data_IF_779517032842
#
_entry.id   IF_779517032842
#
_cell.length_a   1.000
_cell.length_b   1.000
_cell.length_c   1.000
_cell.angle_alpha   90.00
_cell.angle_beta   90.00
_cell.angle_gamma   90.00
#
_symmetry.space_group_name_H-M   'P 1'
#
loop_
_entity.id
_entity.type
_entity.pdbx_description
1 polymer ?
#
# COMPACT_ATOMS: atom_id res chain seq x y z
N UNK A 1 8.42 -35.90 -34.09
CA UNK A 1 8.09 -34.87 -33.08
C UNK A 1 7.94 -33.74 -33.97
N UNK A 2 7.22 -33.08 -33.76
CA UNK A 2 7.00 -31.70 -34.27
C UNK A 2 8.02 -30.59 -34.19
N UNK A 3 9.30 -30.02 -34.50
CA UNK A 3 9.87 -29.03 -33.74
C UNK A 3 9.41 -27.87 -33.56
N UNK A 4 9.40 -27.41 -32.41
CA UNK A 4 8.49 -26.07 -31.91
C UNK A 4 9.71 -24.99 -32.73
N UNK A 5 9.08 -24.43 -33.07
CA UNK A 5 10.02 -23.09 -33.94
C UNK A 5 10.56 -22.01 -32.85
N UNK A 6 11.91 -21.40 -32.91
CA UNK A 6 12.33 -20.76 -31.97
C UNK A 6 11.61 -19.44 -31.69
N UNK A 7 10.96 -18.75 -32.58
CA UNK A 7 9.66 -18.00 -32.77
C UNK A 7 8.49 -18.12 -31.51
N UNK A 8 7.98 -19.81 -31.74
CA UNK A 8 6.88 -20.34 -30.73
C UNK A 8 7.99 -20.51 -29.76
N UNK A 9 8.86 -20.88 -29.40
CA UNK A 9 9.32 -20.98 -28.10
C UNK A 9 9.78 -19.38 -27.03
N UNK A 10 10.45 -19.03 -28.09
CA UNK A 10 10.31 -17.55 -27.37
C UNK A 10 8.74 -17.12 -27.31
N UNK A 11 7.77 -17.01 -28.08
CA UNK A 11 6.75 -16.30 -27.84
C UNK A 11 6.17 -17.12 -26.39
N UNK A 12 6.25 -18.43 -25.85
CA UNK A 12 5.80 -19.70 -24.81
C UNK A 12 6.66 -18.72 -23.73
N UNK A 13 7.93 -18.57 -23.78
CA UNK A 13 8.70 -17.88 -22.55
C UNK A 13 7.91 -16.78 -22.39
N UNK A 14 7.88 -15.70 -23.55
CA UNK A 14 7.34 -14.48 -22.80
C UNK A 14 6.53 -14.44 -22.65
N UNK A 15 5.00 -15.42 -23.11
CA UNK A 15 3.79 -15.81 -22.57
C UNK A 15 3.82 -15.97 -20.90
N UNK A 16 4.66 -16.75 -20.12
CA UNK A 16 4.53 -17.82 -18.96
C UNK A 16 5.26 -16.40 -18.09
N UNK A 17 6.47 -15.82 -18.88
CA UNK A 17 6.88 -14.65 -17.65
C UNK A 17 5.78 -13.57 -17.78
N UNK A 18 4.94 -13.15 -18.91
CA UNK A 18 4.28 -12.20 -18.76
C UNK A 18 2.98 -12.58 -17.71
N UNK A 19 2.60 -13.82 -17.62
CA UNK A 19 1.32 -14.25 -17.23
C UNK A 19 2.18 -14.40 -15.26
N UNK A 20 3.44 -15.00 -14.92
CA UNK A 20 3.78 -14.96 -13.78
C UNK A 20 3.70 -13.35 -13.19
N UNK A 21 4.57 -12.40 -14.09
CA UNK A 21 4.51 -10.93 -13.19
C UNK A 21 3.24 -10.77 -12.97
N UNK A 22 2.43 -10.87 -14.01
CA UNK A 22 1.02 -9.98 -13.29
C UNK A 22 0.38 -10.64 -12.55
N UNK A 23 0.37 -12.03 -11.79
CA UNK A 23 0.16 -13.00 -10.95
C UNK A 23 0.70 -12.10 -9.70
N UNK A 24 1.78 -12.05 -10.07
CA UNK A 24 3.04 -12.05 -8.67
C UNK A 24 2.80 -10.22 -8.13
N UNK A 25 2.02 -9.18 -9.72
CA UNK A 25 2.34 -8.12 -8.98
C UNK A 25 1.64 -8.06 -8.05
N UNK A 26 0.24 -8.00 -7.86
CA UNK A 26 -0.64 -7.56 -6.84
C UNK A 26 -0.33 -7.93 -5.30
N UNK A 27 0.55 -9.47 -5.27
CA UNK A 27 1.41 -10.02 -3.86
C UNK A 27 2.53 -8.63 -3.75
N UNK A 28 3.50 -8.26 -4.31
CA UNK A 28 4.33 -6.93 -4.49
C UNK A 28 4.04 -6.35 -3.76
N UNK A 29 3.11 -5.44 -4.70
CA UNK A 29 2.47 -4.18 -4.52
C UNK A 29 1.90 -3.84 -2.86
N UNK A 30 1.08 -5.10 -2.61
CA UNK A 30 0.42 -5.12 -1.20
C UNK A 30 1.31 -4.74 0.14
N UNK A 31 2.42 -5.55 -0.28
CA UNK A 31 3.89 -4.99 0.97
C UNK A 31 4.92 -3.99 0.84
N UNK A 32 4.52 -2.92 -0.07
CA UNK A 32 5.47 -1.63 -0.55
C UNK A 32 4.81 -0.75 0.27
N UNK A 33 4.33 -0.06 1.93
CA UNK A 33 4.18 0.87 2.48
C UNK A 33 4.76 1.99 1.79
N UNK A 34 3.98 3.23 0.81
CA UNK A 34 4.85 4.31 0.28
C UNK A 34 4.03 5.43 1.78
N UNK A 35 4.63 6.37 1.54
CA UNK A 35 4.53 7.60 2.49
C UNK A 35 5.10 8.90 1.73
N UNK A 36 3.61 9.44 0.71
CA UNK A 36 3.18 10.65 0.80
C UNK A 36 3.32 11.79 1.69
N UNK A 37 4.22 12.04 1.47
CA UNK A 37 3.74 13.97 2.03
C UNK A 37 3.52 15.18 1.26
N UNK A 38 2.62 15.61 1.57
CA UNK A 38 1.82 16.35 0.47
C UNK A 38 1.47 17.71 1.53
N UNK A 39 1.90 19.08 1.29
CA UNK A 39 2.04 20.12 1.73
C UNK A 39 0.78 20.88 0.72
N UNK A 40 -0.49 20.85 1.61
CA UNK A 40 -1.96 21.16 0.93
C UNK A 40 -2.22 22.91 1.02
N UNK A 41 -2.04 23.76 0.59
CA UNK A 41 -2.94 25.27 0.76
C UNK A 41 -3.87 25.34 1.15
N UNK A 42 -4.56 25.83 1.92
CA UNK A 42 -6.30 25.82 1.99
C UNK A 42 -6.17 27.31 2.35
N UNK A 43 -6.93 27.89 1.71
CA UNK A 43 -6.88 29.61 1.54
C UNK A 43 -7.77 30.14 2.85
N UNK A 44 -8.96 29.26 3.42
CA UNK A 44 -9.82 29.47 4.22
C UNK A 44 -9.65 28.53 5.43
N UNK A 45 -8.02 28.22 5.79
CA UNK A 45 -8.03 27.62 6.86
C UNK A 45 -7.85 28.60 8.55
N UNK A 46 -8.40 28.57 9.71
CA UNK A 46 -8.18 29.27 10.70
C UNK A 46 -6.74 29.03 10.78
N UNK A 47 -6.04 30.34 11.29
CA UNK A 47 -5.00 30.73 11.76
C UNK A 47 -4.25 29.05 12.90
N UNK A 48 -5.21 29.10 13.63
CA UNK A 48 -5.05 28.06 14.82
C UNK A 48 -4.51 26.70 13.88
N UNK A 49 -5.30 26.19 12.62
CA UNK A 49 -4.84 25.01 12.33
C UNK A 49 -3.60 25.27 11.33
N UNK A 50 -3.09 26.28 11.14
CA UNK A 50 -1.82 26.49 10.29
C UNK A 50 -0.57 25.44 10.45
N UNK A 51 0.05 24.85 9.53
CA UNK A 51 0.85 24.10 10.13
C UNK A 51 0.34 22.76 10.44
N UNK A 52 -0.96 21.82 11.23
CA UNK A 52 -1.40 20.97 11.17
C UNK A 52 -0.57 19.78 10.36
N UNK A 53 -0.46 18.49 11.30
CA UNK A 53 0.15 17.35 10.42
C UNK A 53 -0.69 16.22 10.50
N UNK A 54 -1.68 15.64 9.43
CA UNK A 54 -2.62 14.88 9.29
C UNK A 54 -1.98 13.57 9.08
N UNK A 55 -1.77 12.45 9.31
CA UNK A 55 -1.39 11.11 8.85
C UNK A 55 -2.72 10.37 8.44
N UNK A 56 -3.06 10.37 7.05
CA UNK A 56 -3.93 10.11 6.85
C UNK A 56 -3.94 8.25 6.33
N UNK A 57 -4.68 7.51 6.61
CA UNK A 57 -4.45 5.88 6.15
C UNK A 57 -5.88 5.60 5.55
N UNK A 58 -6.03 4.91 4.49
CA UNK A 58 -7.18 3.75 3.82
C UNK A 58 -7.19 2.95 3.69
N UNK A 59 -7.89 1.97 3.24
CA UNK A 59 -8.52 0.98 2.73
C UNK A 59 -7.92 -0.02 3.25
N UNK A 60 -7.22 -0.18 4.61
CA UNK A 60 -6.62 -1.66 5.59
C UNK A 60 -7.67 -2.50 5.48
N UNK A 61 -7.26 -3.52 4.83
CA UNK A 61 -8.10 -4.55 4.79
C UNK A 61 -6.86 -5.87 5.51
N UNK A 62 -6.77 -5.83 6.34
CA UNK A 62 -6.06 -7.46 7.05
C UNK A 62 -7.27 -8.45 6.41
N UNK A 63 -6.15 -9.24 6.03
CA UNK A 63 -6.53 -11.03 5.18
C UNK A 63 -5.24 -11.91 5.05
N UNK A 64 -5.64 -12.11 4.10
CA UNK A 64 -4.50 -13.56 3.47
C UNK A 64 -3.51 -12.76 2.98
N UNK A 65 -3.44 -11.38 2.42
CA UNK A 65 -2.26 -11.04 2.05
C UNK A 65 -2.13 -9.61 2.66
N UNK A 66 -2.31 -9.17 3.74
CA UNK A 66 -1.95 -8.33 4.57
C UNK A 66 -2.14 -8.95 5.93
N UNK A 67 -1.16 -9.12 6.66
CA UNK A 67 -0.70 -9.82 8.05
C UNK A 67 -1.14 -8.29 9.41
N UNK A 68 -1.37 -8.97 10.09
CA UNK A 68 -1.54 -8.31 11.64
C UNK A 68 -0.31 -7.90 11.70
N UNK A 69 1.30 -9.18 11.94
CA UNK A 69 1.83 -8.55 11.99
C UNK A 69 2.54 -6.69 11.08
N UNK A 70 2.75 -7.12 10.20
CA UNK A 70 2.65 -5.93 8.66
C UNK A 70 1.74 -4.70 9.43
N UNK A 71 0.48 -4.77 9.83
CA UNK A 71 0.32 -3.54 10.47
C UNK A 71 0.42 -2.88 11.70
N UNK A 72 1.11 -3.65 12.29
CA UNK A 72 1.99 -3.13 13.12
C UNK A 72 2.98 -2.72 13.43
N UNK A 73 4.15 -2.67 11.91
CA UNK A 73 4.65 -2.33 11.46
C UNK A 73 4.35 -0.58 10.62
N UNK A 74 3.37 -0.92 10.08
CA UNK A 74 2.57 0.73 9.72
C UNK A 74 2.45 1.20 10.51
N UNK A 75 1.63 0.87 11.81
CA UNK A 75 1.39 1.54 13.26
C UNK A 75 2.57 2.04 13.60
N UNK A 76 3.46 1.21 13.74
CA UNK A 76 4.84 2.09 14.09
C UNK A 76 5.47 3.09 13.44
N UNK A 77 5.41 3.17 11.68
CA UNK A 77 5.88 3.58 10.91
C UNK A 77 5.07 4.86 11.10
N UNK A 78 3.78 5.09 11.22
CA UNK A 78 2.76 6.31 11.16
C UNK A 78 3.18 6.54 12.65
N UNK A 79 3.15 6.53 13.80
CA UNK A 79 3.17 6.77 15.17
C UNK A 79 4.62 7.60 15.05
N UNK A 80 6.10 7.22 14.15
CA UNK A 80 7.29 7.68 13.95
C UNK A 80 6.95 9.34 13.07
N UNK A 81 6.12 9.11 12.53
CA UNK A 81 5.72 10.38 11.61
C UNK A 81 5.56 12.05 12.28
N UNK A 82 5.01 12.03 13.49
CA UNK A 82 5.07 13.15 14.44
C UNK A 82 3.91 13.81 13.79
N UNK A 83 2.83 13.13 13.24
CA UNK A 83 1.60 13.59 12.67
C UNK A 83 0.65 14.26 14.34
N UNK A 84 0.12 15.18 14.64
CA UNK A 84 -0.63 15.87 15.04
C UNK A 84 -2.06 15.05 15.39
N UNK A 85 -2.25 14.83 14.21
CA UNK A 85 -3.81 13.81 14.58
C UNK A 85 -3.87 12.74 13.23
N UNK A 86 -4.14 11.43 13.26
CA UNK A 86 -4.49 10.00 12.96
C UNK A 86 -5.74 10.04 12.11
N UNK A 87 -6.03 10.03 10.92
CA UNK A 87 -7.08 10.07 10.40
C UNK A 87 -7.50 8.72 9.54
N UNK A 88 -8.14 7.80 9.74
CA UNK A 88 -8.36 6.09 9.41
C UNK A 88 -9.88 6.11 8.73
N UNK A 89 -9.78 5.63 7.00
CA UNK A 89 -10.70 5.88 6.41
C UNK A 89 -11.15 4.00 5.92
N UNK A 90 -10.71 3.40 6.87
CA UNK A 90 -11.06 1.87 6.83
C UNK A 90 -12.49 1.42 7.42
N UNK A 91 -13.33 0.28 6.81
CA UNK A 91 -14.35 -0.57 7.48
C UNK A 91 -13.03 -1.51 8.26
N UNK A 92 -12.49 -1.14 9.78
CA UNK A 92 -11.52 -2.02 10.20
C UNK A 92 -13.15 -2.20 11.73
N UNK A 93 -13.16 -3.52 11.56
CA UNK A 93 -13.87 -4.24 12.69
C UNK A 93 -12.96 -4.41 14.17
N UNK A 94 -12.96 -2.93 15.47
CA UNK A 94 -12.38 -2.95 16.45
C UNK A 94 -10.69 -4.01 16.67
N UNK A 95 -10.30 -2.56 17.20
CA UNK A 95 -8.76 -2.61 17.77
C UNK A 95 -9.20 -2.04 18.90
N UNK A 96 -8.82 -2.89 20.04
CA UNK A 96 -8.67 -2.47 21.07
C UNK A 96 -6.89 -2.28 21.29
N UNK A 97 -6.73 -0.98 22.04
CA UNK A 97 -5.42 -0.76 22.30
C UNK A 97 -5.08 -1.86 23.55
N UNK A 98 -4.04 -1.98 24.00
CA UNK A 98 -3.80 -2.23 25.87
C UNK A 98 -2.38 -1.41 25.85
#
# INVERSE_FOLDING_TARGET
>A
MQRVSRRKFVGQILGVTAITAFAGYPVWETRHLLINRLSVALPRLPESLSGLKIAFLADIHVGPFLSVRYLRQVVDRVNSLGADLIALNSVVTRMKAR
#
